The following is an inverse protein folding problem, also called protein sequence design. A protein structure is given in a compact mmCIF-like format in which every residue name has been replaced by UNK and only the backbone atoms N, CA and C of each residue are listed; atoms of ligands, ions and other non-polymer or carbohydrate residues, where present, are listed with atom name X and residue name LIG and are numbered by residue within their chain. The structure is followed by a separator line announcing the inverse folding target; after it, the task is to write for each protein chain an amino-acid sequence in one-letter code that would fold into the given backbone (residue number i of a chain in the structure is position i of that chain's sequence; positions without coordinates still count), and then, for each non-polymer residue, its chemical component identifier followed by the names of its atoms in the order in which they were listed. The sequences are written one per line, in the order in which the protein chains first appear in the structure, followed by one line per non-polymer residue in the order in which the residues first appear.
data_IF_232579639153
#
_entry.id   IF_232579639153
#
_cell.length_a   1.000
_cell.length_b   1.000
_cell.length_c   1.000
_cell.angle_alpha   90.00
_cell.angle_beta   90.00
_cell.angle_gamma   90.00
#
_symmetry.space_group_name_H-M   'P 1'
#
loop_
_entity.id
_entity.type
_entity.pdbx_description
1 polymer ?
#
# COMPACT_ATOMS: atom_id res chain seq x y z
N UNK A 1 -19.49 -5.95 -4.42
CA UNK A 1 -19.12 -5.56 -3.05
C UNK A 1 -18.02 -5.37 -2.94
N UNK A 2 -17.21 -4.17 -2.70
CA UNK A 2 -15.91 -3.39 -2.42
C UNK A 2 -15.71 -4.13 -0.69
N UNK A 3 -14.79 -4.52 -0.76
CA UNK A 3 -14.45 -4.61 1.07
C UNK A 3 -14.12 -3.29 1.25
N UNK A 4 -14.52 -3.72 2.92
CA UNK A 4 -13.91 -2.32 3.58
C UNK A 4 -12.53 -1.60 3.72
N UNK A 5 -12.19 -2.67 3.52
CA UNK A 5 -10.53 -2.26 3.30
C UNK A 5 -10.26 -1.78 1.57
N UNK A 6 -10.48 -2.02 0.68
CA UNK A 6 -10.85 -1.48 -0.73
C UNK A 6 -10.77 0.00 -0.49
N UNK A 7 -12.05 0.10 -0.02
CA UNK A 7 -12.60 1.46 0.14
C UNK A 7 -11.62 2.02 0.93
N UNK A 8 -10.96 1.65 2.00
CA UNK A 8 -9.75 2.65 2.79
C UNK A 8 -8.82 2.88 1.45
N UNK A 9 -8.29 1.85 0.85
CA UNK A 9 -6.99 1.91 0.10
C UNK A 9 -7.40 2.59 -1.31
N UNK A 10 -8.62 2.84 -1.50
CA UNK A 10 -9.14 3.97 -2.88
C UNK A 10 -9.13 5.10 -2.06
N UNK A 11 -9.53 5.41 -0.74
CA UNK A 11 -9.42 6.62 -0.40
C UNK A 11 -8.41 7.58 0.33
N UNK A 12 -7.01 6.56 0.11
CA UNK A 12 -5.69 7.16 0.21
C UNK A 12 -5.46 8.51 -0.55
N UNK A 13 -4.61 9.54 -0.14
CA UNK A 13 -4.31 10.84 -0.68
C UNK A 13 -3.05 10.46 -1.37
N UNK A 14 -2.43 11.00 -1.96
CA UNK A 14 -1.13 11.14 -2.58
C UNK A 14 0.07 11.29 -1.48
N UNK A 15 0.73 10.14 -1.41
CA UNK A 15 1.82 10.20 -0.53
C UNK A 15 1.51 9.52 1.25
N UNK A 16 0.19 9.15 1.04
CA UNK A 16 -0.32 8.03 2.47
C UNK A 16 -0.38 7.16 2.09
N UNK A 17 -0.18 5.89 3.23
CA UNK A 17 -0.04 4.44 3.20
C UNK A 17 -1.24 4.27 4.31
N UNK A 18 -1.40 2.80 3.86
CA UNK A 18 -2.43 1.96 4.94
C UNK A 18 -1.53 0.75 5.21
N UNK A 19 -1.47 0.29 5.78
CA UNK A 19 -1.25 -1.25 6.77
C UNK A 19 -2.07 -2.24 6.30
N UNK A 20 -1.73 -3.44 5.49
CA UNK A 20 -2.91 -4.32 4.92
C UNK A 20 -2.67 -5.42 5.84
N UNK A 21 -1.53 -5.76 6.36
CA UNK A 21 -1.34 -6.86 6.73
C UNK A 21 0.28 -6.93 7.43
N UNK A 22 0.66 -7.89 8.66
CA UNK A 22 1.87 -8.16 8.64
C UNK A 22 2.14 -7.92 10.17
N UNK A 23 3.35 -8.19 10.67
CA UNK A 23 4.04 -8.15 12.12
C UNK A 23 4.77 -7.30 12.26
N UNK A 24 6.08 -7.70 13.34
CA UNK A 24 7.25 -6.80 13.74
C UNK A 24 8.32 -7.24 12.41
N UNK A 25 8.36 -8.41 12.09
CA UNK A 25 9.20 -9.17 11.14
C UNK A 25 8.62 -8.53 9.60
N UNK A 26 7.70 -8.45 9.43
CA UNK A 26 6.96 -8.36 7.81
C UNK A 26 6.21 -7.74 8.33
N UNK A 27 6.08 -6.31 6.84
CA UNK A 27 4.62 -5.51 6.88
C UNK A 27 4.28 -5.35 5.33
N UNK A 28 3.02 -5.30 5.29
CA UNK A 28 2.85 -5.07 3.98
C UNK A 28 1.82 -3.77 4.10
N UNK A 29 2.08 -2.62 3.12
CA UNK A 29 1.51 -1.85 3.01
C UNK A 29 0.68 -1.58 0.90
N UNK A 30 0.02 -0.97 1.62
CA UNK A 30 -0.59 -0.09 0.23
C UNK A 30 -0.46 1.22 0.26
N UNK A 31 0.13 1.77 -0.67
CA UNK A 31 0.32 3.63 -0.34
C UNK A 31 0.05 4.17 -1.93
N UNK A 32 -0.40 5.09 -1.66
CA UNK A 32 -0.30 6.16 -2.86
C UNK A 32 1.14 6.56 -3.42
N UNK A 33 1.62 6.96 -4.63
CA UNK A 33 2.72 7.85 -5.10
C UNK A 33 2.26 9.04 -4.87
N UNK A 34 3.10 9.76 -4.35
CA UNK A 34 3.19 11.06 -4.20
C UNK A 34 2.81 12.43 -5.50
N UNK A 35 2.59 11.92 -6.86
CA UNK A 35 2.24 12.43 -7.49
C UNK A 35 0.12 11.78 -8.41
N UNK A 36 0.23 10.92 -7.08
CA UNK A 36 -1.36 10.52 -7.11
C UNK A 36 -1.51 9.31 -8.23
N UNK A 37 -1.00 9.10 -9.13
CA UNK A 37 -1.02 8.39 -10.03
C UNK A 37 -0.87 6.60 -9.62
N UNK A 38 -0.08 6.39 -9.00
CA UNK A 38 -0.01 5.08 -8.47
C UNK A 38 -0.40 4.79 -7.31
N UNK A 39 -1.30 3.69 -7.42
CA UNK A 39 -1.18 2.55 -5.69
C UNK A 39 0.23 1.49 -6.04
N UNK A 40 0.80 1.33 -5.07
CA UNK A 40 1.50 0.41 -4.87
C UNK A 40 2.03 -0.25 -3.61
N UNK A 41 1.80 -1.86 -3.56
CA UNK A 41 1.67 -2.71 -2.52
C UNK A 41 3.06 -3.20 -2.64
N UNK A 42 3.46 -2.72 -1.11
CA UNK A 42 5.02 -2.98 -0.86
C UNK A 42 4.81 -3.98 0.57
N UNK A 43 5.89 -4.55 0.19
CA UNK A 43 6.19 -5.44 1.47
C UNK A 43 7.62 -5.01 1.98
N UNK A 44 7.49 -4.37 3.23
CA UNK A 44 8.95 -4.47 4.25
C UNK A 44 9.68 -5.26 4.75
N UNK A 45 10.74 -5.31 4.82
CA UNK A 45 11.21 -6.72 5.65
C UNK A 45 12.55 -5.73 6.44
N UNK A 46 13.35 -6.32 7.31
CA UNK A 46 14.20 -5.29 7.67
C UNK A 46 15.12 -5.37 7.06
N UNK A 47 15.41 -5.99 5.80
CA UNK A 47 16.56 -5.48 4.76
C UNK A 47 16.22 -4.75 3.44
N UNK A 48 14.72 -3.86 3.99
CA UNK A 48 14.40 -3.21 3.05
C UNK A 48 12.89 -3.51 2.46
N UNK A 49 12.66 -3.28 1.41
CA UNK A 49 11.65 -2.88 0.93
C UNK A 49 11.21 -3.76 -0.66
N UNK A 50 10.29 -4.12 -1.00
CA UNK A 50 10.06 -4.96 -2.34
C UNK A 50 8.57 -4.19 -2.52
N UNK A 51 8.30 -3.80 -3.82
CA UNK A 51 7.14 -3.13 -4.65
C UNK A 51 6.89 -4.28 -5.35
N UNK A 52 5.87 -5.72 -5.39
CA UNK A 52 5.20 -6.73 -5.59
C UNK A 52 4.02 -6.87 -6.24
N UNK A 53 3.43 -5.06 -5.86
CA UNK A 53 2.16 -5.19 -6.98
C UNK A 53 2.19 -3.31 -7.20
N UNK A 54 1.71 -3.07 -8.45
CA UNK A 54 1.36 -1.48 -8.38
C UNK A 54 -0.02 -2.00 -9.58
N UNK A 55 -0.79 -0.34 -9.07
CA UNK A 55 -1.98 -0.39 -9.97
C UNK A 55 -1.94 0.94 -10.79
N UNK A 56 -1.78 1.48 -11.99
CA UNK A 56 -2.37 3.02 -12.23
C UNK A 56 -3.71 3.10 -12.00
N UNK A 57 -3.90 4.33 -11.91
CA UNK A 57 -5.10 5.39 -11.91
C UNK A 57 -5.29 6.03 -13.45
#
# INVERSE_FOLDING_TARGET
MTSPLDQQINALKPGQEIKISGDKTILVTAERSGNGLWLRFVRHTANGFQVFKTSRF
#
